data_IF_902118501949
#
_entry.id   IF_902118501949
#
_cell.length_a   1.000
_cell.length_b   1.000
_cell.length_c   1.000
_cell.angle_alpha   90.00
_cell.angle_beta   90.00
_cell.angle_gamma   90.00
#
_symmetry.space_group_name_H-M   'P 1'
#
loop_
_entity.id
_entity.type
_entity.pdbx_description
1 polymer ?
#
# COMPACT_ATOMS: atom_id res chain seq x y z
N UNK A 1 -11.44 -10.05 23.03
CA UNK A 1 -11.52 -10.29 21.76
C UNK A 1 -13.36 -10.43 20.96
N UNK A 2 -13.91 -10.68 21.48
CA UNK A 2 -15.29 -10.81 21.09
C UNK A 2 -16.18 -9.53 21.03
N UNK A 3 -15.78 -8.61 21.43
CA UNK A 3 -16.24 -7.20 21.49
C UNK A 3 -15.74 -6.49 19.89
N UNK A 4 -14.46 -6.61 19.47
CA UNK A 4 -14.18 -6.03 18.04
C UNK A 4 -14.57 -6.66 16.94
N UNK A 5 -15.20 -7.65 16.63
CA UNK A 5 -15.75 -8.50 15.74
C UNK A 5 -17.24 -8.37 15.71
N UNK A 6 -17.89 -8.15 17.05
CA UNK A 6 -19.54 -7.87 17.10
C UNK A 6 -20.08 -6.31 17.01
N UNK A 7 -19.14 -5.28 17.65
CA UNK A 7 -19.48 -4.17 17.54
C UNK A 7 -18.93 -3.25 16.53
N UNK A 8 -19.56 -2.18 15.93
CA UNK A 8 -18.79 -1.23 15.28
C UNK A 8 -17.67 -0.68 15.93
N UNK A 9 -16.58 -0.88 15.93
CA UNK A 9 -15.48 0.02 17.43
C UNK A 9 -14.66 0.24 15.96
N UNK A 10 -14.28 1.59 15.76
CA UNK A 10 -12.63 2.23 15.46
C UNK A 10 -11.69 2.55 15.93
N UNK A 11 -10.34 2.04 16.08
CA UNK A 11 -9.01 2.46 16.49
C UNK A 11 -9.16 3.95 17.00
N UNK A 12 -8.80 4.36 17.91
CA UNK A 12 -8.74 5.78 18.31
C UNK A 12 -7.77 5.64 17.68
N UNK A 13 -6.66 6.79 16.86
CA UNK A 13 -5.51 6.93 16.63
C UNK A 13 -4.60 7.77 18.14
N UNK A 14 -3.48 6.78 17.99
CA UNK A 14 -2.67 7.19 18.93
C UNK A 14 -1.54 8.21 18.13
N UNK A 15 -0.77 8.35 19.10
CA UNK A 15 0.65 9.56 18.67
C UNK A 15 1.73 8.04 18.12
N UNK A 16 1.45 6.79 18.65
CA UNK A 16 2.55 5.91 17.49
C UNK A 16 2.91 5.75 16.34
N UNK A 17 3.88 6.35 15.55
CA UNK A 17 3.25 6.40 13.85
C UNK A 17 3.85 4.75 13.40
N UNK A 18 2.70 4.29 12.68
CA UNK A 18 3.08 2.94 11.94
C UNK A 18 3.49 2.10 13.13
N UNK A 19 3.09 2.24 14.50
CA UNK A 19 2.98 0.82 15.56
C UNK A 19 1.46 0.53 15.68
N UNK A 20 1.67 -0.69 16.48
CA UNK A 20 0.37 -1.45 16.87
C UNK A 20 0.50 -1.25 18.49
N UNK A 21 -0.34 -0.10 18.93
CA UNK A 21 0.12 -0.09 20.66
C UNK A 21 -0.35 -1.13 20.87
N UNK A 22 0.65 -1.96 22.56
CA UNK A 22 -0.23 -2.71 23.35
C UNK A 22 -1.30 -2.78 23.85
N UNK A 23 -1.94 -1.30 24.09
CA UNK A 23 -2.90 -1.12 24.49
C UNK A 23 -3.69 -0.32 23.40
N UNK A 24 -4.19 -0.56 22.47
CA UNK A 24 -5.12 0.48 21.62
C UNK A 24 -6.40 0.70 21.78
N UNK A 25 -6.61 2.04 22.34
CA UNK A 25 -7.97 2.47 22.63
C UNK A 25 -8.85 2.18 21.64
N UNK A 26 -10.47 2.31 21.70
CA UNK A 26 -11.72 2.24 21.16
C UNK A 26 -12.60 3.42 21.04
N UNK A 27 -13.19 3.73 19.74
CA UNK A 27 -14.48 4.38 20.06
C UNK A 27 -15.61 3.62 19.13
N UNK A 28 -16.85 3.69 19.69
CA UNK A 28 -18.07 3.25 18.56
C UNK A 28 -17.80 4.54 17.48
N UNK A 29 -18.73 3.77 15.99
CA UNK A 29 -19.01 4.52 15.45
C UNK A 29 -20.10 3.99 14.84
N UNK A 30 -20.52 5.57 14.59
CA UNK A 30 -22.28 5.81 13.94
C UNK A 30 -21.94 4.98 12.36
N UNK A 31 -22.82 3.92 12.01
CA UNK A 31 -23.10 3.45 11.12
C UNK A 31 -24.33 4.32 10.85
N UNK A 32 -24.20 5.30 9.78
CA UNK A 32 -25.36 5.50 8.87
C UNK A 32 -26.44 4.81 8.52
N UNK A 33 -27.48 5.08 9.13
CA UNK A 33 -28.98 4.37 8.70
C UNK A 33 -29.04 4.42 7.13
N UNK A 34 -28.85 5.21 6.40
CA UNK A 34 -29.36 5.07 5.26
C UNK A 34 -29.06 5.00 3.63
N UNK A 35 -27.67 4.37 4.01
CA UNK A 35 -26.52 4.41 3.04
C UNK A 35 -26.67 3.02 2.21
N UNK A 36 -28.10 2.85 0.93
CA UNK A 36 -28.25 1.94 -0.11
C UNK A 36 -26.87 1.34 -0.23
N UNK A 37 -26.72 0.17 -0.83
CA UNK A 37 -26.00 -0.76 -0.82
C UNK A 37 -25.18 -0.32 -2.21
N UNK A 38 -25.78 0.41 -3.01
CA UNK A 38 -25.53 0.79 -4.45
C UNK A 38 -24.63 2.15 -4.15
N UNK A 39 -25.40 2.94 -3.84
CA UNK A 39 -24.34 4.37 -3.06
C UNK A 39 -23.22 4.09 -2.26
N UNK A 40 -23.19 3.01 -1.21
CA UNK A 40 -22.18 2.67 -0.83
C UNK A 40 -21.05 1.91 -1.52
N UNK A 41 -21.35 0.87 -2.45
CA UNK A 41 -20.52 0.78 -3.42
C UNK A 41 -19.92 1.87 -4.62
N UNK A 42 -20.91 2.63 -4.91
CA UNK A 42 -20.29 3.87 -5.74
C UNK A 42 -19.11 4.51 -5.24
N UNK A 43 -19.62 4.98 -3.49
CA UNK A 43 -18.53 6.13 -2.84
C UNK A 43 -17.39 4.90 -2.45
N UNK A 44 -17.22 3.89 -2.49
CA UNK A 44 -16.22 2.80 -2.25
C UNK A 44 -15.35 2.72 -3.35
N UNK A 45 -15.92 2.40 -5.13
CA UNK A 45 -15.33 2.29 -6.08
C UNK A 45 -14.77 4.08 -6.32
N UNK A 46 -15.57 4.74 -6.19
CA UNK A 46 -14.47 6.31 -6.33
C UNK A 46 -13.38 6.18 -5.64
N UNK A 47 -13.67 6.60 -4.19
CA UNK A 47 -12.50 6.19 -3.30
C UNK A 47 -11.27 5.00 -3.66
N UNK A 48 -11.59 4.01 -3.88
CA UNK A 48 -10.65 3.44 -4.44
C UNK A 48 -9.70 3.27 -5.94
N UNK A 49 -10.54 4.27 -6.76
CA UNK A 49 -10.18 4.65 -8.35
C UNK A 49 -9.14 5.95 -7.51
N UNK A 50 -9.22 6.68 -6.89
CA UNK A 50 -8.85 7.87 -6.03
C UNK A 50 -7.19 7.44 -5.80
N UNK A 51 -7.09 6.60 -5.03
CA UNK A 51 -5.98 5.73 -4.46
C UNK A 51 -5.80 5.45 -5.40
N UNK A 52 -6.04 4.31 -6.39
CA UNK A 52 -5.51 3.23 -6.93
C UNK A 52 -5.30 3.40 -8.24
N UNK A 53 -6.33 4.36 -9.00
CA UNK A 53 -6.76 4.52 -10.36
C UNK A 53 -5.63 4.24 -11.29
N UNK A 54 -5.08 4.44 -12.74
CA UNK A 54 -6.63 3.37 -13.51
C UNK A 54 -6.42 1.88 -13.09
N UNK A 55 -7.91 1.86 -12.54
CA UNK A 55 -7.73 0.64 -11.99
C UNK A 55 -8.96 -0.42 -12.94
N UNK A 56 -9.31 -1.72 -12.91
CA UNK A 56 -10.53 -2.79 -13.81
C UNK A 56 -11.02 -3.25 -12.39
N UNK A 57 -12.67 -3.20 -13.34
CA UNK A 57 -13.47 -3.76 -12.24
C UNK A 57 -13.16 -5.14 -11.38
N UNK A 58 -11.94 -5.95 -11.93
CA UNK A 58 -11.76 -7.02 -11.44
C UNK A 58 -10.80 -6.99 -10.31
N UNK A 59 -10.18 -6.06 -10.69
CA UNK A 59 -8.98 -5.05 -9.81
C UNK A 59 -9.21 -5.05 -8.41
N UNK A 60 -10.86 -4.07 -8.22
CA UNK A 60 -11.72 -3.54 -7.19
C UNK A 60 -12.30 -4.58 -6.61
N UNK A 61 -12.63 -5.70 -7.78
CA UNK A 61 -12.77 -6.78 -6.54
C UNK A 61 -12.23 -7.59 -6.20
N UNK A 62 -10.83 -7.97 -6.60
CA UNK A 62 -9.55 -8.81 -5.91
C UNK A 62 -9.34 -8.27 -4.34
N UNK A 63 -9.54 -6.55 -4.59
CA UNK A 63 -8.99 -5.82 -3.40
C UNK A 63 -10.11 -5.98 -2.25
N UNK A 64 -11.39 -5.80 -2.88
CA UNK A 64 -12.44 -5.27 -1.79
C UNK A 64 -12.66 -6.77 -1.45
N UNK A 65 -12.25 -7.74 -2.07
CA UNK A 65 -13.29 -8.96 -1.87
C UNK A 65 -14.59 -9.26 -2.10
N UNK A 66 -15.66 -7.97 -2.49
CA UNK A 66 -16.64 -7.93 -3.35
C UNK A 66 -17.11 -8.66 -4.25
N UNK A 67 -17.94 -9.52 -4.77
CA UNK A 67 -18.01 -10.33 -5.92
C UNK A 67 -19.67 -9.49 -6.70
N UNK A 68 -19.88 -8.23 -6.57
CA UNK A 68 -20.85 -7.63 -7.25
C UNK A 68 -21.06 -7.19 -8.80
N UNK A 69 -20.26 -8.19 -9.33
CA UNK A 69 -20.18 -7.87 -10.65
C UNK A 69 -21.09 -6.93 -12.01
N UNK A 70 -22.42 -7.09 -11.63
CA UNK A 70 -23.46 -6.89 -12.35
C UNK A 70 -23.54 -5.10 -11.76
N UNK A 71 -23.68 -5.26 -10.58
CA UNK A 71 -23.47 -4.09 -9.87
C UNK A 71 -22.74 -2.93 -10.04
N UNK A 72 -21.57 -3.42 -9.82
CA UNK A 72 -20.43 -2.53 -10.34
C UNK A 72 -20.15 -2.10 -11.57
N UNK A 73 -20.59 -3.04 -12.81
CA UNK A 73 -20.64 -2.58 -14.14
C UNK A 73 -21.59 -1.40 -14.13
N UNK A 74 -22.83 -1.50 -13.49
CA UNK A 74 -24.11 -0.26 -13.59
C UNK A 74 -23.54 0.70 -13.07
N UNK A 75 -23.01 0.74 -11.60
CA UNK A 75 -22.14 1.96 -10.89
C UNK A 75 -21.39 2.42 -11.84
N UNK A 76 -20.68 1.68 -12.53
CA UNK A 76 -19.30 2.31 -13.25
C UNK A 76 -19.72 2.88 -14.40
N UNK A 77 -20.91 2.73 -14.88
CA UNK A 77 -21.48 3.24 -16.47
C UNK A 77 -22.26 4.07 -16.09
N UNK A 78 -22.95 4.33 -15.14
CA UNK A 78 -23.63 5.52 -14.75
C UNK A 78 -22.82 6.85 -14.10
N UNK A 79 -21.52 6.11 -14.00
CA UNK A 79 -20.55 7.26 -13.33
C UNK A 79 -19.94 8.39 -14.42
N UNK A 80 -19.49 9.34 -13.87
CA UNK A 80 -18.59 10.43 -15.24
C UNK A 80 -16.60 9.74 -15.03
N UNK A 81 -16.58 8.61 -14.89
CA UNK A 81 -15.24 8.33 -15.05
C UNK A 81 -14.44 8.58 -16.48
N UNK A 82 -12.88 8.66 -16.16
CA UNK A 82 -11.95 8.52 -17.31
C UNK A 82 -12.01 6.48 -17.88
N UNK A 83 -11.90 6.52 -18.82
CA UNK A 83 -11.66 4.85 -19.21
C UNK A 83 -10.65 4.85 -20.61
N UNK A 84 -9.56 4.02 -20.06
CA UNK A 84 -8.43 3.58 -20.62
C UNK A 84 -8.65 2.47 -21.50
N UNK A 85 -8.07 1.85 -22.04
CA UNK A 85 -7.18 0.48 -22.65
C UNK A 85 -5.97 0.20 -21.86
N UNK A 86 -5.52 -1.07 -21.47
CA UNK A 86 -4.63 -1.55 -21.31
C UNK A 86 -3.57 -2.10 -22.59
N UNK A 87 -2.85 -2.83 -22.78
CA UNK A 87 -1.72 -3.22 -24.07
C UNK A 87 -2.88 -4.28 -24.28
N UNK A 88 -3.47 -5.24 -23.06
CA UNK A 88 -5.00 -6.78 -23.39
C UNK A 88 -5.92 -6.22 -23.64
N UNK A 89 -6.58 -5.13 -23.76
CA UNK A 89 -7.25 -4.00 -24.45
C UNK A 89 -8.37 -4.06 -23.49
N UNK A 90 -7.72 -4.47 -22.05
CA UNK A 90 -9.06 -4.36 -20.91
C UNK A 90 -9.42 -2.86 -20.38
N UNK A 91 -10.93 -2.67 -20.15
CA UNK A 91 -10.88 -1.51 -19.51
C UNK A 91 -10.50 -0.86 -18.01
N UNK A 92 -9.63 0.21 -18.11
CA UNK A 92 -9.53 0.75 -17.00
C UNK A 92 -9.90 1.95 -16.60
N UNK A 93 -10.49 2.05 -15.32
CA UNK A 93 -11.41 2.99 -14.93
C UNK A 93 -10.17 4.38 -14.36
N UNK A 94 -10.51 5.55 -14.47
CA UNK A 94 -10.11 6.34 -13.43
C UNK A 94 -11.06 7.92 -13.36
N UNK A 95 -10.83 8.85 -12.11
CA UNK A 95 -11.18 9.85 -11.80
C UNK A 95 -10.83 11.24 -12.98
N UNK A 96 -12.17 11.71 -12.87
CA UNK A 96 -11.84 13.03 -13.88
C UNK A 96 -10.23 13.95 -13.45
N UNK A 97 -10.14 14.06 -11.98
CA UNK A 97 -9.55 14.64 -11.42
C UNK A 97 -8.03 14.31 -11.46
N UNK A 98 -7.81 12.69 -11.57
CA UNK A 98 -6.41 12.10 -11.81
C UNK A 98 -5.73 12.68 -12.97
N UNK A 99 -4.46 12.35 -12.41
CA UNK A 99 -3.17 12.91 -13.22
C UNK A 99 -2.13 11.87 -13.71
N UNK A 100 -1.99 11.38 -14.90
CA UNK A 100 -1.34 10.35 -15.52
C UNK A 100 -0.12 11.35 -15.77
N UNK A 101 1.31 10.73 -15.21
CA UNK A 101 2.19 11.35 -15.43
C UNK A 101 2.79 10.88 -17.06
N UNK A 102 3.67 11.14 -17.44
CA UNK A 102 4.29 10.94 -18.73
C UNK A 102 5.52 9.25 -18.18
N UNK A 103 5.37 8.26 -19.40
CA UNK A 103 5.39 7.41 -19.12
C UNK A 103 7.08 6.99 -18.72
N UNK A 104 7.99 8.16 -19.47
CA UNK A 104 9.01 8.21 -19.19
C UNK A 104 9.38 9.45 -17.92
N UNK A 105 8.53 9.66 -16.80
CA UNK A 105 9.00 10.10 -15.98
C UNK A 105 9.30 9.10 -14.79
N UNK A 106 10.48 9.64 -14.32
CA UNK A 106 11.60 8.35 -13.00
C UNK A 106 10.36 8.57 -12.07
N UNK A 107 10.30 7.35 -11.25
CA UNK A 107 9.80 7.26 -10.14
C UNK A 107 10.76 7.36 -9.32
N UNK A 108 10.27 7.69 -8.28
CA UNK A 108 11.41 7.99 -7.52
C UNK A 108 11.93 7.00 -6.08
N UNK A 109 12.73 6.46 -5.42
CA UNK A 109 12.83 5.76 -4.67
C UNK A 109 11.65 5.92 -3.15
N UNK A 110 11.06 5.02 -2.60
CA UNK A 110 10.49 5.26 -1.73
C UNK A 110 10.46 3.99 -1.01
N UNK A 111 10.21 4.19 0.44
CA UNK A 111 9.80 3.14 1.48
C UNK A 111 8.76 2.86 1.81
N UNK A 112 7.62 1.67 1.18
CA UNK A 112 6.48 1.43 1.87
C UNK A 112 6.84 0.66 3.02
N UNK A 113 6.10 1.00 4.01
CA UNK A 113 5.62 0.20 5.44
C UNK A 113 4.70 -1.45 4.89
N UNK A 114 5.55 -2.24 6.12
CA UNK A 114 4.62 -3.33 6.08
C UNK A 114 3.26 -3.26 5.44
N UNK A 115 2.64 -4.25 4.85
CA UNK A 115 1.05 -4.24 4.41
C UNK A 115 0.80 -3.21 3.26
N UNK A 116 1.56 -2.30 2.72
CA UNK A 116 1.36 -0.97 2.05
C UNK A 116 0.20 -1.58 0.98
N UNK A 117 -0.37 -0.73 0.45
CA UNK A 117 -1.65 -1.32 -0.01
C UNK A 117 -1.20 -1.46 -1.78
N UNK A 118 -0.23 -0.30 -2.13
CA UNK A 118 0.63 -0.58 -3.30
C UNK A 118 0.87 -1.72 -3.43
N UNK A 119 1.33 -2.96 -3.01
CA UNK A 119 1.34 -3.76 -3.58
C UNK A 119 0.05 -5.28 -3.58
N UNK A 120 -1.15 -4.73 -3.26
CA UNK A 120 -2.27 -5.06 -3.45
C UNK A 120 -3.62 -4.73 -3.72
N UNK A 121 -3.51 -3.56 -4.36
CA UNK A 121 -4.22 -2.75 -4.87
C UNK A 121 -5.24 -3.21 -6.33
N UNK A 122 -3.85 -3.66 -6.84
CA UNK A 122 -4.42 -4.65 -8.24
C UNK A 122 -4.30 -6.27 -8.02
N UNK A 123 -5.31 -6.75 -9.02
CA UNK A 123 -5.47 -8.34 -9.11
C UNK A 123 -4.00 -8.61 -9.64
N UNK A 124 -3.37 -7.89 -10.72
CA UNK A 124 -2.16 -8.09 -11.24
C UNK A 124 -1.25 -7.63 -10.75
N UNK A 125 -0.09 -7.93 -9.62
CA UNK A 125 0.71 -7.43 -8.33
C UNK A 125 2.32 -7.44 -9.55
N UNK A 126 2.18 -7.99 -10.65
CA UNK A 126 3.62 -7.65 -11.74
C UNK A 126 3.52 -6.06 -11.83
N UNK A 127 2.68 -5.37 -11.46
CA UNK A 127 2.76 -4.13 -11.93
C UNK A 127 3.75 -3.18 -10.73
N UNK A 128 3.96 -3.56 -9.84
CA UNK A 128 5.13 -2.83 -9.10
C UNK A 128 6.54 -4.15 -8.28
N UNK A 129 6.14 -5.67 -8.62
CA UNK A 129 7.02 -6.45 -8.21
C UNK A 129 7.00 -7.05 -9.35
N UNK A 130 8.65 -7.33 -10.17
CA UNK A 130 8.69 -8.80 -10.70
C UNK A 130 8.60 -10.33 -10.01
N UNK A 131 8.05 -10.51 -10.55
CA UNK A 131 7.55 -12.07 -10.61
C UNK A 131 8.72 -12.77 -10.28
N UNK A 132 10.17 -12.66 -10.50
CA UNK A 132 10.79 -13.26 -10.35
C UNK A 132 10.99 -13.67 -8.73
N UNK A 133 10.98 -11.84 -8.29
CA UNK A 133 11.05 -12.02 -6.68
C UNK A 133 9.85 -12.08 -5.79
N UNK A 134 8.78 -12.03 -6.20
CA UNK A 134 7.35 -12.13 -5.80
C UNK A 134 7.41 -13.01 -4.65
N UNK A 135 7.68 -14.17 -4.52
CA UNK A 135 8.35 -15.26 -3.26
C UNK A 135 8.92 -14.74 -2.37
N UNK A 136 10.17 -13.53 -2.68
CA UNK A 136 10.61 -12.94 -1.43
C UNK A 136 9.78 -12.29 -0.79
N UNK A 137 8.77 -11.58 -1.47
CA UNK A 137 7.93 -10.06 -0.81
C UNK A 137 6.40 -10.83 -0.40
N UNK A 138 6.67 -11.38 -0.86
CA UNK A 138 4.31 -12.40 -0.74
C UNK A 138 4.96 -13.36 -0.24
N UNK A 139 5.52 -13.63 0.94
CA UNK A 139 5.53 -14.88 1.59
C UNK A 139 4.41 -15.64 2.04
N UNK A 140 3.96 -16.68 2.16
CA UNK A 140 2.65 -17.22 2.85
C UNK A 140 2.77 -17.06 4.33
N UNK A 141 3.80 -16.11 4.76
CA UNK A 141 3.83 -16.31 6.03
C UNK A 141 3.15 -15.16 6.65
N UNK A 142 2.38 -15.03 7.78
CA UNK A 142 1.56 -13.59 8.12
C UNK A 142 2.03 -12.66 7.94
N UNK A 143 3.33 -12.09 7.98
CA UNK A 143 3.90 -10.83 8.12
C UNK A 143 4.56 -10.96 6.32
N UNK A 144 4.41 -9.51 6.27
CA UNK A 144 4.72 -8.92 4.82
C UNK A 144 5.59 -7.72 5.15
N UNK A 145 6.92 -7.72 4.92
CA UNK A 145 8.02 -6.53 5.15
C UNK A 145 7.28 -5.74 4.51
N UNK A 146 7.78 -4.28 5.02
CA UNK A 146 8.01 -3.25 4.38
C UNK A 146 9.12 -3.07 3.37
N UNK A 147 8.69 -2.81 2.49
CA UNK A 147 9.45 -2.91 0.50
C UNK A 147 9.89 -1.54 0.12
N UNK A 148 10.97 -1.54 -0.32
CA UNK A 148 12.01 -0.68 -1.39
C UNK A 148 11.17 -0.44 -2.78
N UNK A 149 10.98 0.82 -2.87
CA UNK A 149 10.91 0.76 -4.42
C UNK A 149 12.30 1.74 -5.11
N UNK A 150 12.28 1.31 -6.23
CA UNK A 150 13.37 1.81 -6.72
C UNK A 150 13.19 1.87 -8.68
N UNK A 151 12.85 2.89 -9.02
CA UNK A 151 12.20 2.95 -10.49
C UNK A 151 10.81 2.75 -10.34
N UNK A 152 9.86 2.85 -9.35
CA UNK A 152 8.63 2.21 -9.43
C UNK A 152 8.40 0.56 -8.76
N UNK A 153 9.38 0.24 -9.02
CA UNK A 153 9.15 -1.75 -8.63
C UNK A 153 10.36 -1.68 -6.97
N UNK A 154 9.65 -3.05 -6.36
CA UNK A 154 9.98 -3.80 -5.58
C UNK A 154 11.11 -4.05 -5.42
N UNK A 155 12.47 -3.29 -4.90
CA UNK A 155 13.99 -3.58 -5.48
C UNK A 155 14.63 -4.33 -4.14
N UNK A 156 13.88 -4.06 -3.25
CA UNK A 156 14.16 -4.60 -1.57
C UNK A 156 13.24 -4.71 -0.67
N UNK A 157 13.66 -5.23 0.54
CA UNK A 157 12.75 -4.97 2.01
C UNK A 157 13.43 -4.13 3.00
N UNK A 158 12.38 -3.93 4.15
CA UNK A 158 13.55 -3.33 5.48
C UNK A 158 12.49 -3.65 6.15
N UNK A 159 13.14 -3.36 7.35
CA UNK A 159 12.66 -3.57 9.23
C UNK A 159 13.27 -2.49 10.05
N UNK A 160 12.43 -1.95 11.41
CA UNK A 160 13.41 -1.20 11.95
C UNK A 160 13.05 -1.96 12.79
N UNK A 161 14.19 -1.97 13.48
CA UNK A 161 15.06 -2.71 15.06
C UNK A 161 14.96 -1.72 16.32
N UNK A 162 14.28 -1.56 16.63
CA UNK A 162 14.76 -0.66 18.39
C UNK A 162 14.12 -1.83 19.35
N UNK A 163 15.28 -2.10 19.77
CA UNK A 163 15.62 -3.06 21.22
C UNK A 163 15.73 -1.95 22.42
N UNK A 164 14.88 -1.40 23.01
CA UNK A 164 15.16 -0.80 24.54
C UNK A 164 16.20 -0.86 24.68
N UNK A 165 17.25 0.27 24.80
CA UNK A 165 18.74 0.18 25.79
C UNK A 165 19.57 0.43 24.02
N UNK A 166 19.14 0.45 23.12
CA UNK A 166 20.59 0.40 21.45
C UNK A 166 20.39 0.97 21.15
N UNK A 167 21.26 1.76 20.29
CA UNK A 167 21.15 1.99 19.05
C UNK A 167 19.88 2.11 18.15
N UNK A 168 18.96 2.96 17.94
CA UNK A 168 17.60 2.01 16.70
C UNK A 168 18.48 2.11 15.27
N UNK A 169 17.96 0.38 14.37
CA UNK A 169 18.41 0.39 13.43
C UNK A 169 17.88 -0.11 12.32
N UNK A 170 17.33 0.56 11.40
CA UNK A 170 16.83 0.43 9.81
C UNK A 170 18.19 -0.28 9.40
N UNK A 171 17.38 -1.62 8.72
CA UNK A 171 18.11 -2.63 8.16
C UNK A 171 17.08 -2.98 6.79
N UNK A 172 18.17 -2.98 5.52
CA UNK A 172 17.54 -2.66 3.99
C UNK A 172 18.00 -4.44 3.69
N UNK A 173 17.50 -4.81 2.77
CA UNK A 173 17.97 -6.11 2.22
C UNK A 173 17.26 -5.89 0.56
N UNK A 174 18.32 -5.19 -0.50
CA UNK A 174 18.64 -5.20 -1.42
C UNK A 174 18.58 -6.52 -2.54
N UNK A 175 17.52 -6.97 -3.32
CA UNK A 175 17.71 -8.11 -4.20
C UNK A 175 18.41 -7.79 -5.68
N UNK A 176 18.50 -6.86 -5.89
CA UNK A 176 19.07 -6.86 -7.35
C UNK A 176 20.65 -5.40 -7.25
N UNK A 177 20.74 -5.03 -6.55
CA UNK A 177 21.70 -3.76 -6.67
C UNK A 177 22.75 -4.11 -5.41
N UNK A 178 23.96 -4.07 -5.92
CA UNK A 178 25.37 -4.24 -4.25
C UNK A 178 25.50 -2.81 -3.66
N UNK A 179 24.98 -1.78 -4.52
CA UNK A 179 25.61 -0.76 -3.93
C UNK A 179 24.38 0.53 -4.06
N UNK A 180 24.08 0.99 -2.68
CA UNK A 180 23.00 2.00 -2.54
C UNK A 180 23.06 2.89 -3.14
N UNK A 181 22.26 3.66 -4.10
CA UNK A 181 22.61 4.73 -5.14
C UNK A 181 22.29 6.48 -3.73
N UNK A 182 23.20 7.29 -4.13
CA UNK A 182 22.61 8.49 -3.14
C UNK A 182 20.62 8.45 -2.91
N UNK A 183 20.43 8.58 -3.90
CA UNK A 183 18.94 8.81 -3.64
C UNK A 183 18.21 7.95 -3.07
N UNK A 184 18.81 6.45 -2.80
CA UNK A 184 18.43 5.72 -1.47
C UNK A 184 18.68 5.34 -0.19
N UNK A 185 20.20 6.29 -0.06
CA UNK A 185 20.71 6.78 0.95
C UNK A 185 19.82 7.84 1.49
N UNK A 186 19.26 8.81 1.02
CA UNK A 186 18.71 10.19 1.55
C UNK A 186 17.26 9.81 1.59
N UNK A 187 16.77 8.79 1.22
CA UNK A 187 15.35 8.52 1.52
C UNK A 187 15.16 7.35 2.86
N UNK A 188 16.28 6.35 2.72
CA UNK A 188 16.37 5.62 4.13
C UNK A 188 16.90 6.79 5.23
N UNK A 189 17.63 7.50 5.06
CA UNK A 189 18.00 8.41 5.99
C UNK A 189 16.67 9.41 6.43
N UNK A 190 15.51 9.72 5.55
CA UNK A 190 14.65 10.55 5.75
C UNK A 190 13.36 9.73 6.66
N UNK A 191 13.29 8.24 6.02
CA UNK A 191 12.24 7.26 6.94
C UNK A 191 13.37 6.95 8.37
N UNK A 192 14.72 6.91 8.40
CA UNK A 192 15.22 6.67 9.48
C UNK A 192 14.90 7.50 10.60
N UNK A 193 15.15 8.78 10.09
CA UNK A 193 14.64 10.09 11.10
C UNK A 193 13.24 10.36 11.64
N UNK A 194 12.78 9.92 10.84
CA UNK A 194 10.89 9.81 10.84
C UNK A 194 10.63 9.28 11.55
N UNK A 195 11.01 7.61 11.85
CA UNK A 195 10.69 6.52 12.32
C UNK A 195 11.42 6.70 14.04
N UNK A 196 12.10 6.52 14.27
CA UNK A 196 13.34 7.09 15.73
C UNK A 196 13.03 7.92 16.51
N UNK A 197 12.92 9.06 15.92
CA UNK A 197 13.21 10.14 16.64
C UNK A 197 14.44 10.60 17.25
N UNK A 198 15.55 10.13 16.91
CA UNK A 198 17.07 9.60 17.52
C UNK A 198 17.64 10.27 16.88
N UNK A 199 18.98 10.83 17.69
CA UNK A 199 19.74 11.78 17.05
C UNK A 199 21.29 9.98 16.46
N UNK A 200 21.12 9.02 17.08
CA UNK A 200 21.97 8.34 16.54
C UNK A 200 21.17 6.78 15.73
N UNK A 201 21.15 6.86 15.01
CA UNK A 201 20.82 6.14 14.01
C UNK A 201 21.93 4.77 13.08
N UNK A 202 21.62 3.88 12.93
CA UNK A 202 22.10 2.99 12.38
C UNK A 202 21.52 2.67 11.39
N UNK A 203 22.03 2.93 10.22
CA UNK A 203 21.48 2.13 8.44
C UNK A 203 22.20 0.85 8.07
N UNK A 204 21.92 -0.36 7.84
CA UNK A 204 22.79 -1.02 6.91
C UNK A 204 22.48 -1.98 5.71
N UNK A 205 23.00 -1.57 4.75
CA UNK A 205 22.73 -2.71 3.68
C UNK A 205 23.06 -3.51 3.45
N UNK A 206 22.15 -4.97 2.99
CA UNK A 206 22.77 -6.18 3.01
C UNK A 206 21.98 -6.51 1.30
N UNK A 207 22.76 -7.37 0.27
CA UNK A 207 22.26 -7.71 -1.04
C UNK A 207 21.97 -9.09 -0.83
N UNK A 208 20.69 -9.63 -0.78
CA UNK A 208 20.72 -10.90 -1.49
C UNK A 208 20.47 -11.30 -2.52
N UNK A 209 21.73 -12.05 -2.75
CA UNK A 209 22.15 -13.25 -4.08
C UNK A 209 20.58 -14.27 -3.68
#
# INVERSE_FOLDING_TARGET
MAARLLLPLIQVPSPERWAYPNQPRYTWIEIPDEASIDGALASLFLSYLKAFGPASLADFQAWSGLTYTAKLRNIASSMNLLAYRDQSGRTLFDTRDSKIVDKDTPAPVRFLPDYDNTLFAHRNRDRVIDPSIRPRVIRGTPRMPGTVLIGGFVEGTWSAINKGGGTPKLRIQLFKHNNPTLELREEAERLAHYIFRSEKIEISYATEV
#
